data_IF_045959984587
#
_entry.id   IF_045959984587
#
_cell.length_a   1.000
_cell.length_b   1.000
_cell.length_c   1.000
_cell.angle_alpha   90.00
_cell.angle_beta   90.00
_cell.angle_gamma   90.00
#
_symmetry.space_group_name_H-M   'P 1'
#
loop_
_entity.id
_entity.type
_entity.pdbx_description
1 polymer ?
#
# COMPACT_ATOMS: atom_id res chain seq x y z
N UNK A 1 13.51 -37.26 -2.36
CA UNK A 1 14.37 -35.82 -1.82
C UNK A 1 13.75 -34.87 -1.80
N UNK A 2 12.38 -34.44 -1.37
CA UNK A 2 11.87 -33.16 -1.39
C UNK A 2 11.60 -32.77 -0.30
N UNK A 3 11.93 -32.51 0.95
CA UNK A 3 11.85 -32.29 2.01
C UNK A 3 12.42 -31.30 2.62
N UNK A 4 12.64 -30.13 3.01
CA UNK A 4 13.06 -28.43 3.54
C UNK A 4 12.83 -27.36 3.17
N UNK A 5 11.59 -27.02 2.83
CA UNK A 5 11.10 -25.85 3.02
C UNK A 5 9.53 -25.49 3.61
N UNK A 6 10.28 -25.75 4.73
CA UNK A 6 8.88 -25.51 5.46
C UNK A 6 9.91 -24.96 6.89
N UNK A 7 9.97 -23.20 6.95
CA UNK A 7 10.68 -22.84 8.18
C UNK A 7 10.73 -21.54 8.02
N UNK A 8 10.06 -20.66 6.90
CA UNK A 8 10.42 -18.87 6.82
C UNK A 8 9.25 -18.11 7.16
N UNK A 9 8.40 -18.68 8.44
CA UNK A 9 7.30 -17.75 8.77
C UNK A 9 8.23 -16.62 9.70
N UNK A 10 8.38 -15.47 8.95
CA UNK A 10 8.56 -14.38 9.93
C UNK A 10 9.37 -13.35 10.72
N UNK A 11 10.81 -13.22 10.26
CA UNK A 11 11.45 -12.21 10.35
C UNK A 11 11.83 -11.15 9.22
N UNK A 12 10.95 -9.90 9.10
CA UNK A 12 11.40 -9.41 7.98
C UNK A 12 12.67 -9.09 7.02
N UNK A 13 13.33 -9.27 6.43
CA UNK A 13 15.10 -8.82 6.13
C UNK A 13 15.03 -7.97 6.69
N UNK A 14 16.42 -7.34 7.09
CA UNK A 14 17.30 -6.30 7.39
C UNK A 14 16.56 -5.45 6.10
N UNK A 15 16.77 -5.39 4.86
CA UNK A 15 16.91 -5.09 3.39
C UNK A 15 14.96 -4.73 3.27
N UNK A 16 14.12 -5.75 3.74
CA UNK A 16 12.85 -5.21 4.05
C UNK A 16 12.72 -4.64 4.94
N UNK A 17 12.99 -4.55 6.07
CA UNK A 17 12.58 -3.86 7.25
C UNK A 17 13.32 -2.40 6.85
N UNK A 18 14.27 -1.79 6.03
CA UNK A 18 15.27 -0.44 5.82
C UNK A 18 13.83 -0.28 4.43
N UNK A 19 13.70 -1.09 3.62
CA UNK A 19 12.83 -0.49 2.42
C UNK A 19 11.33 -0.13 3.20
N UNK A 20 10.98 -0.80 4.12
CA UNK A 20 9.37 -0.09 4.49
C UNK A 20 9.48 1.34 5.48
N UNK A 21 10.76 1.25 6.14
CA UNK A 21 11.20 2.65 6.90
C UNK A 21 11.33 3.84 6.18
N UNK A 22 12.20 3.43 5.13
CA UNK A 22 12.24 4.56 4.03
C UNK A 22 11.04 4.80 3.16
N UNK A 23 10.70 3.67 2.63
CA UNK A 23 9.26 4.25 1.89
C UNK A 23 8.20 5.18 3.04
N UNK A 24 8.01 4.42 4.09
CA UNK A 24 7.42 5.46 4.86
C UNK A 24 8.03 6.94 5.08
N UNK A 25 9.36 7.16 5.12
CA UNK A 25 9.64 8.18 5.45
C UNK A 25 9.85 9.30 4.46
N UNK A 26 9.72 8.52 2.81
CA UNK A 26 9.24 9.76 1.99
C UNK A 26 7.58 9.93 1.90
N UNK A 27 6.91 8.54 1.87
CA UNK A 27 5.58 9.22 1.90
C UNK A 27 4.74 9.92 2.82
N UNK A 28 5.33 10.05 4.15
CA UNK A 28 5.19 10.65 5.36
C UNK A 28 6.04 12.04 5.38
N UNK A 29 6.97 12.56 4.33
CA UNK A 29 7.36 13.46 3.78
C UNK A 29 8.61 13.80 4.76
N UNK A 30 9.28 12.93 5.83
CA UNK A 30 10.08 13.18 6.19
C UNK A 30 11.54 13.07 5.32
N UNK A 31 11.88 12.61 4.24
CA UNK A 31 12.32 12.78 3.20
C UNK A 31 11.75 13.38 2.12
N UNK A 32 12.06 14.44 2.02
CA UNK A 32 10.53 15.31 1.50
C UNK A 32 11.57 15.45 0.31
N UNK A 33 10.32 15.08 -0.69
CA UNK A 33 10.25 15.14 -2.16
C UNK A 33 11.04 16.24 -2.59
N UNK A 34 12.08 16.68 -3.78
CA UNK A 34 13.00 17.10 -4.89
C UNK A 34 14.38 17.30 -3.65
N UNK A 35 14.58 16.83 -2.88
CA UNK A 35 15.93 17.02 -1.76
C UNK A 35 16.63 15.86 -2.59
N UNK A 36 18.24 16.03 -2.47
CA UNK A 36 18.94 15.23 -2.94
C UNK A 36 19.43 14.18 -1.85
N UNK A 37 19.49 12.78 -1.42
CA UNK A 37 20.28 12.79 -0.04
C UNK A 37 21.52 11.18 -0.67
N UNK A 38 22.04 11.57 -0.20
CA UNK A 38 23.19 10.32 -0.36
C UNK A 38 23.21 8.88 0.53
N UNK A 39 24.01 8.14 0.42
CA UNK A 39 23.60 6.68 1.15
C UNK A 39 24.34 7.12 2.18
N UNK A 40 25.54 7.41 3.27
CA UNK A 40 25.75 7.87 3.98
C UNK A 40 24.54 8.79 5.01
N UNK A 41 23.76 9.28 4.36
CA UNK A 41 22.98 10.46 4.91
C UNK A 41 21.66 9.58 5.23
N UNK A 42 21.55 8.41 4.39
CA UNK A 42 20.53 7.80 5.17
C UNK A 42 20.86 6.89 6.09
N UNK A 43 21.68 6.06 6.24
CA UNK A 43 21.93 5.03 7.10
C UNK A 43 22.19 6.00 8.56
N UNK A 44 22.54 6.99 8.51
CA UNK A 44 22.34 7.93 9.73
C UNK A 44 21.42 8.41 10.11
N UNK A 45 20.70 8.73 8.90
CA UNK A 45 19.16 9.31 9.66
C UNK A 45 18.42 8.00 9.81
N UNK A 46 18.73 6.90 9.04
CA UNK A 46 17.49 5.62 9.63
C UNK A 46 18.21 4.20 10.69
N UNK A 47 19.82 4.40 10.70
CA UNK A 47 19.90 3.58 11.93
C UNK A 47 20.08 2.44 11.12
N UNK A 48 20.09 2.10 10.03
CA UNK A 48 19.82 0.97 9.28
C UNK A 48 21.07 0.76 8.33
N UNK A 49 21.61 -0.25 8.29
CA UNK A 49 23.39 -0.89 7.77
C UNK A 49 23.46 -0.41 6.52
N UNK A 50 24.57 -0.49 5.57
CA UNK A 50 24.35 0.08 4.54
C UNK A 50 24.17 -1.08 3.40
N UNK A 51 24.56 -2.36 3.30
CA UNK A 51 23.68 -3.19 2.90
C UNK A 51 22.36 -3.46 2.35
N UNK A 52 21.55 -3.24 3.47
CA UNK A 52 20.18 -3.19 3.95
C UNK A 52 19.55 -1.91 3.24
N UNK A 53 20.32 -0.62 3.29
CA UNK A 53 19.45 1.00 2.16
C UNK A 53 19.90 0.51 1.17
N UNK A 54 21.28 -0.11 0.36
CA UNK A 54 20.97 -0.10 -0.85
C UNK A 54 20.34 -1.10 -1.52
N UNK A 55 20.04 -1.74 -0.53
CA UNK A 55 18.88 -3.03 -1.25
C UNK A 55 17.51 -2.33 -1.35
N UNK A 56 16.94 -1.46 0.08
CA UNK A 56 15.75 -1.22 -0.09
C UNK A 56 15.56 0.68 -1.43
N UNK A 57 16.95 0.95 -1.41
CA UNK A 57 17.34 2.01 -2.78
C UNK A 57 16.67 1.48 -3.80
N UNK A 58 17.20 0.30 -4.10
CA UNK A 58 17.05 -0.50 -5.66
C UNK A 58 15.52 -0.61 -5.64
N UNK A 59 14.88 -1.24 -4.57
CA UNK A 59 13.54 -1.29 -4.05
C UNK A 59 12.71 -0.04 -4.44
N UNK A 60 13.00 0.69 -4.09
CA UNK A 60 12.16 2.37 -3.97
C UNK A 60 12.64 2.59 -5.38
N UNK A 61 13.50 2.62 -6.58
CA UNK A 61 13.58 2.97 -7.17
C UNK A 61 12.59 2.16 -8.78
N UNK A 62 12.44 0.86 -8.30
CA UNK A 62 11.54 0.26 -9.14
C UNK A 62 10.23 0.83 -8.67
N UNK A 63 10.02 0.83 -7.54
CA UNK A 63 8.72 1.33 -7.44
C UNK A 63 8.48 3.25 -7.68
N UNK A 64 9.20 3.76 -8.37
CA UNK A 64 9.24 4.97 -9.22
C UNK A 64 9.65 6.27 -7.76
N UNK A 65 9.42 5.81 -6.50
CA UNK A 65 9.64 6.73 -5.58
C UNK A 65 11.03 7.74 -5.62
N UNK A 66 11.88 6.86 -5.88
CA UNK A 66 13.25 7.77 -6.16
C UNK A 66 13.79 7.62 -7.42
N UNK A 67 15.17 8.77 -8.03
CA UNK A 67 15.88 8.25 -8.65
C UNK A 67 17.11 8.47 -8.30
N UNK A 68 17.87 7.68 -9.01
CA UNK A 68 19.26 7.77 -8.41
C UNK A 68 20.05 8.82 -9.87
N UNK A 69 20.75 9.43 -8.98
CA UNK A 69 21.80 10.35 -9.61
C UNK A 69 23.27 9.83 -9.40
N UNK A 70 23.76 9.78 -10.75
CA UNK A 70 25.13 9.03 -10.45
C UNK A 70 26.10 9.84 -9.73
N UNK A 71 26.77 8.93 -8.69
CA UNK A 71 27.94 9.60 -8.16
C UNK A 71 27.20 10.65 -7.08
N UNK A 72 26.04 11.20 -7.04
CA UNK A 72 25.56 12.03 -6.01
C UNK A 72 24.47 11.70 -5.03
N UNK A 73 24.11 10.61 -5.59
CA UNK A 73 22.91 10.21 -4.17
C UNK A 73 21.30 9.67 -5.40
N UNK A 74 20.51 9.75 -4.61
CA UNK A 74 19.08 9.55 -4.96
C UNK A 74 18.42 11.27 -4.77
N UNK A 75 17.32 10.59 -5.30
CA UNK A 75 16.39 11.85 -5.66
C UNK A 75 15.02 11.29 -5.22
N UNK A 76 14.27 12.00 -3.52
CA UNK A 76 13.16 11.28 -3.67
C UNK A 76 12.19 12.16 -5.03
N UNK A 77 11.43 11.49 -5.72
CA UNK A 77 10.60 11.95 -6.94
C UNK A 77 9.78 12.52 -6.38
N UNK A 78 9.38 13.91 -6.82
CA UNK A 78 8.35 14.32 -6.76
C UNK A 78 7.01 14.13 -7.66
N UNK A 79 5.99 14.03 -7.09
CA UNK A 79 4.39 13.34 -7.77
C UNK A 79 4.10 15.03 -8.62
N UNK A 80 3.48 14.50 -9.53
CA UNK A 80 3.00 15.61 -10.62
C UNK A 80 1.05 15.29 -10.27
N UNK A 81 0.36 16.32 -10.16
CA UNK A 81 -1.05 16.29 -9.99
C UNK A 81 -1.29 15.46 -11.45
N UNK A 82 -1.00 15.52 -12.45
CA UNK A 82 -1.25 14.56 -13.62
C UNK A 82 -1.17 13.08 -13.27
N UNK A 83 0.26 12.48 -12.57
CA UNK A 83 0.68 11.40 -12.39
C UNK A 83 -0.46 10.89 -11.25
N UNK A 84 -0.70 11.35 -10.24
CA UNK A 84 -1.81 11.19 -9.29
C UNK A 84 -3.17 11.11 -9.93
N UNK A 85 -4.16 11.85 -11.06
CA UNK A 85 -4.84 11.69 -11.77
C UNK A 85 -4.92 10.39 -12.26
N UNK A 86 -3.70 9.92 -13.15
CA UNK A 86 -3.49 9.01 -14.17
C UNK A 86 -3.32 7.35 -13.25
N UNK A 87 -2.54 7.56 -12.14
CA UNK A 87 -2.89 6.66 -11.34
C UNK A 87 -4.59 5.91 -10.35
N UNK A 88 -5.25 7.35 -10.09
CA UNK A 88 -6.36 6.90 -9.82
C UNK A 88 -7.50 6.48 -10.90
N UNK A 89 -7.14 7.14 -12.16
CA UNK A 89 -7.82 6.24 -13.38
C UNK A 89 -7.76 4.70 -13.37
N UNK A 90 -6.31 4.34 -13.64
CA UNK A 90 -5.48 2.97 -13.47
C UNK A 90 -6.73 2.52 -12.33
N UNK A 91 -6.36 2.75 -11.37
CA UNK A 91 -6.87 1.91 -10.13
C UNK A 91 -8.59 2.26 -9.96
N UNK A 92 -9.08 2.64 -11.04
CA UNK A 92 -10.76 2.99 -10.82
C UNK A 92 -11.00 1.66 -12.24
N UNK A 93 -10.11 1.65 -13.31
CA UNK A 93 -10.41 0.37 -14.19
C UNK A 93 -10.12 -0.39 -13.60
N UNK A 94 -9.49 -0.74 -12.84
CA UNK A 94 -8.63 -2.37 -12.14
C UNK A 94 -9.41 -3.00 -10.98
N UNK A 95 -9.15 -1.64 -9.94
CA UNK A 95 -9.74 -2.18 -8.12
C UNK A 95 -11.20 -2.67 -8.11
N UNK A 96 -12.13 -2.19 -8.68
CA UNK A 96 -13.32 -2.83 -9.00
C UNK A 96 -13.73 -3.87 -9.37
N UNK A 97 -12.79 -4.61 -10.49
CA UNK A 97 -13.26 -5.76 -11.24
C UNK A 97 -12.37 -6.70 -10.23
N UNK A 98 -11.60 -6.52 -9.87
CA UNK A 98 -10.58 -6.88 -8.45
C UNK A 98 -11.65 -7.50 -7.13
N UNK A 99 -12.50 -6.47 -6.97
CA UNK A 99 -13.32 -6.75 -5.99
C UNK A 99 -14.36 -7.85 -6.10
N UNK A 100 -15.01 -7.04 -7.54
CA UNK A 100 -15.90 -8.67 -7.85
C UNK A 100 -15.47 -10.07 -8.32
N UNK A 101 -14.61 -10.10 -8.41
CA UNK A 101 -13.82 -11.81 -9.19
C UNK A 101 -13.63 -12.41 -7.37
N UNK A 102 -12.85 -10.99 -6.52
CA UNK A 102 -12.60 -11.26 -4.86
C UNK A 102 -14.13 -11.80 -3.95
N UNK A 103 -15.14 -11.23 -4.74
CA UNK A 103 -16.12 -11.74 -4.21
C UNK A 103 -16.86 -13.29 -4.77
N UNK A 104 -16.23 -13.41 -5.63
CA UNK A 104 -16.85 -14.70 -6.50
C UNK A 104 -15.97 -15.74 -5.91
N UNK A 105 -14.65 -15.36 -5.98
CA UNK A 105 -13.03 -16.79 -5.78
C UNK A 105 -13.04 -17.13 -4.05
N UNK A 106 -13.39 -15.54 -3.21
CA UNK A 106 -12.37 -15.77 -1.65
C UNK A 106 -13.22 -17.06 -1.09
N UNK A 107 -11.51 -17.65 -0.59
CA UNK A 107 -11.76 -18.35 0.28
C UNK A 107 -12.31 -18.37 1.76
N UNK A 108 -12.69 -18.75 3.08
CA UNK A 108 -12.71 -18.75 4.21
C UNK A 108 -11.48 -17.90 5.00
N UNK A 109 -10.10 -18.18 4.08
CA UNK A 109 -8.83 -18.16 5.16
C UNK A 109 -9.01 -16.06 4.46
N UNK A 110 -9.03 -15.98 2.98
CA UNK A 110 -9.40 -14.40 3.03
C UNK A 110 -10.56 -13.75 3.37
N UNK A 111 -11.51 -14.66 3.67
CA UNK A 111 -12.38 -13.68 5.11
C UNK A 111 -11.91 -13.38 6.51
N UNK A 112 -11.39 -14.48 7.13
CA UNK A 112 -10.86 -14.39 7.88
C UNK A 112 -9.28 -13.04 7.86
N UNK A 113 -8.39 -12.98 6.67
CA UNK A 113 -7.34 -12.39 6.61
C UNK A 113 -8.12 -10.72 6.12
N UNK A 114 -9.09 -10.65 5.67
CA UNK A 114 -9.77 -9.06 5.61
C UNK A 114 -10.16 -8.45 6.66
N UNK A 115 -10.70 -9.63 7.60
CA UNK A 115 -11.40 -9.29 8.80
C UNK A 115 -10.21 -8.76 10.21
N UNK A 116 -9.36 -9.59 9.97
CA UNK A 116 -7.78 -8.73 10.98
C UNK A 116 -7.96 -7.98 10.65
N UNK A 117 -7.37 -7.41 9.33
CA UNK A 117 -7.00 -6.15 8.71
C UNK A 117 -8.34 -5.28 9.39
N UNK A 118 -9.11 -5.12 9.61
CA UNK A 118 -10.19 -4.23 9.74
C UNK A 118 -10.33 -4.36 11.16
N UNK A 119 -10.18 -5.36 11.95
CA UNK A 119 -9.56 -5.20 13.56
C UNK A 119 -8.26 -4.39 13.63
N UNK A 120 -7.62 -4.26 12.80
CA UNK A 120 -6.01 -3.85 13.02
C UNK A 120 -6.32 -2.51 12.78
N UNK A 121 -6.99 -2.19 12.03
CA UNK A 121 -7.83 -0.93 11.11
C UNK A 121 -8.13 0.16 12.29
N UNK A 122 -9.20 -0.62 13.07
CA UNK A 122 -9.70 0.28 14.03
C UNK A 122 -8.73 0.30 15.36
N UNK A 123 -8.08 -0.35 15.81
CA UNK A 123 -6.91 -0.14 16.95
C UNK A 123 -6.26 0.99 16.27
N UNK A 124 -5.65 1.03 15.08
CA UNK A 124 -4.83 2.04 14.73
C UNK A 124 -5.09 3.03 14.33
N UNK A 125 -6.71 3.06 14.24
CA UNK A 125 -7.46 4.79 13.98
C UNK A 125 -7.72 5.09 15.54
N UNK A 126 -7.92 4.21 16.47
CA UNK A 126 -7.97 4.61 18.26
C UNK A 126 -6.77 4.74 18.88
N UNK A 127 -5.43 4.68 18.40
CA UNK A 127 -3.93 5.05 18.46
C UNK A 127 -3.61 6.18 17.89
N UNK A 128 -4.45 6.55 17.36
CA UNK A 128 -4.36 7.47 16.08
C UNK A 128 -2.37 7.36 15.42
N UNK A 129 -2.80 6.23 14.92
CA UNK A 129 -1.67 5.97 14.04
C UNK A 129 -1.67 6.25 12.54
N UNK A 130 -0.96 7.37 11.67
CA UNK A 130 -0.68 7.54 10.66
C UNK A 130 -0.36 6.35 9.81
N UNK A 131 1.03 5.74 10.18
CA UNK A 131 1.73 5.01 9.71
C UNK A 131 1.16 4.08 9.43
N UNK A 132 0.57 3.46 10.68
CA UNK A 132 -0.34 1.93 10.63
C UNK A 132 -1.28 2.18 9.48
N UNK A 133 -2.44 3.37 9.40
CA UNK A 133 -3.62 3.20 8.75
C UNK A 133 -3.03 3.22 7.54
N UNK A 134 -2.18 3.87 7.10
CA UNK A 134 -1.91 3.69 5.47
C UNK A 134 -1.27 1.99 4.99
N UNK A 135 -0.33 1.59 5.82
CA UNK A 135 -0.09 -0.06 5.63
C UNK A 135 -1.12 -0.50 5.73
N UNK A 136 -1.96 -0.41 6.27
CA UNK A 136 -3.24 -1.44 6.31
C UNK A 136 -4.84 -1.08 5.37
N UNK A 137 -4.13 0.27 4.98
CA UNK A 137 -4.90 0.53 3.65
C UNK A 137 -4.37 -0.37 2.54
N UNK A 138 -3.37 -1.05 1.95
CA UNK A 138 -2.33 -1.18 1.31
C UNK A 138 -2.55 -2.69 1.37
N UNK A 139 -2.70 -3.12 2.72
CA UNK A 139 -2.90 -4.75 3.17
C UNK A 139 -3.90 -5.23 2.35
N UNK A 140 -5.46 -4.11 3.29
CA UNK A 140 -6.60 -4.57 2.65
C UNK A 140 -6.94 -4.23 0.93
N UNK A 141 -5.96 -3.48 0.29
CA UNK A 141 -6.62 -3.71 -1.48
C UNK A 141 -5.76 -5.13 -1.89
N UNK A 142 -4.23 -4.99 -1.31
CA UNK A 142 -3.71 -6.55 -2.05
C UNK A 142 -4.24 -7.73 -1.51
N UNK A 143 -4.90 -7.63 -0.34
CA UNK A 143 -5.83 -8.63 0.59
C UNK A 143 -6.97 -9.02 -0.38
N UNK A 144 -8.18 -8.26 -0.57
CA UNK A 144 -8.80 -8.10 -2.00
C UNK A 144 -8.46 -8.72 -3.43
N UNK A 145 -6.77 -8.38 -3.58
CA UNK A 145 -6.79 -8.85 -5.08
C UNK A 145 -6.01 -9.86 -4.93
N UNK A 146 -5.67 -10.49 -3.61
CA UNK A 146 -4.94 -11.74 -3.67
C UNK A 146 -6.55 -13.02 -3.82
N UNK A 147 -7.61 -12.66 -2.65
CA UNK A 147 -9.25 -13.24 -2.82
C UNK A 147 -9.82 -13.25 -4.21
N UNK A 148 -9.11 -12.44 -5.24
CA UNK A 148 -9.67 -12.66 -6.49
C UNK A 148 -9.28 -13.71 -7.13
N UNK A 149 -8.36 -14.40 -6.60
CA UNK A 149 -7.89 -15.87 -7.34
C UNK A 149 -6.20 -15.31 -8.45
N UNK A 150 -6.85 -14.43 -8.83
CA UNK A 150 -5.76 -13.63 -9.99
C UNK A 150 -4.01 -13.44 -9.34
N UNK A 151 -3.31 -13.97 -9.36
CA UNK A 151 -1.68 -13.48 -8.90
C UNK A 151 -1.51 -12.04 -9.89
N UNK A 152 -1.45 -12.23 -10.59
CA UNK A 152 -0.93 -11.27 -11.69
C UNK A 152 -1.50 -9.56 -11.61
N UNK A 153 -3.19 -9.86 -11.01
CA UNK A 153 -3.98 -8.69 -10.57
C UNK A 153 -3.39 -8.49 -8.81
N UNK A 154 -3.27 -9.44 -8.28
CA UNK A 154 -2.85 -9.15 -7.23
C UNK A 154 -1.19 -8.29 -7.19
N UNK A 155 -0.30 -8.89 -7.82
CA UNK A 155 1.24 -7.82 -8.18
C UNK A 155 0.52 -6.41 -8.63
N UNK A 156 0.05 -6.02 -9.44
CA UNK A 156 -0.87 -5.22 -10.44
C UNK A 156 -1.53 -3.82 -9.52
N UNK A 157 -1.95 -4.83 -8.48
CA UNK A 157 -3.28 -4.07 -7.33
C UNK A 157 -1.50 -3.81 -6.37
N UNK A 158 -0.70 -3.85 -5.89
CA UNK A 158 0.10 -3.97 -5.01
C UNK A 158 0.85 -2.73 -5.38
N UNK A 159 1.31 -3.12 -6.88
CA UNK A 159 2.38 -1.82 -7.56
C UNK A 159 1.68 -0.69 -7.77
N UNK A 160 0.23 -0.61 -7.89
CA UNK A 160 -0.65 0.67 -7.88
C UNK A 160 -0.74 1.16 -7.07
N UNK A 161 -0.94 0.34 -5.67
CA UNK A 161 -1.09 0.96 -4.07
C UNK A 161 0.08 1.47 -3.23
N UNK A 162 1.11 1.05 -3.75
CA UNK A 162 2.80 1.62 -3.34
C UNK A 162 2.48 2.82 -3.50
N UNK A 163 2.34 3.22 -4.78
CA UNK A 163 2.41 4.42 -5.49
C UNK A 163 1.59 5.58 -5.48
N UNK A 164 0.35 4.66 -4.69
CA UNK A 164 -0.72 6.53 -4.15
C UNK A 164 -0.89 6.44 -3.10
N UNK A 165 0.27 6.21 -1.91
CA UNK A 165 0.34 6.65 -1.02
C UNK A 165 -0.19 7.92 -0.64
N UNK A 166 0.92 8.72 -1.51
CA UNK A 166 1.03 9.95 -1.43
C UNK A 166 -0.24 10.68 -1.43
N UNK A 167 -1.19 10.41 -1.70
CA UNK A 167 -2.81 10.57 -1.56
C UNK A 167 -3.25 10.89 0.07
N UNK A 168 -3.07 9.62 0.19
CA UNK A 168 -3.30 9.38 1.64
C UNK A 168 -2.28 10.11 2.89
N UNK A 169 -1.28 10.54 2.18
CA UNK A 169 -0.62 11.61 2.99
C UNK A 169 -1.35 12.99 3.35
N UNK A 170 -1.99 13.43 2.33
CA UNK A 170 -2.51 14.81 2.01
C UNK A 170 -3.93 14.83 3.04
N UNK A 171 -4.45 13.62 3.55
CA UNK A 171 -5.43 13.70 4.10
C UNK A 171 -5.95 12.62 5.44
N UNK A 172 -4.86 12.13 5.10
CA UNK A 172 -4.76 10.59 6.21
C UNK A 172 -4.67 11.40 7.55
N UNK A 173 -4.64 12.68 7.92
CA UNK A 173 -4.74 13.29 9.06
C UNK A 173 -6.15 13.81 9.58
N UNK A 174 -7.01 13.35 9.09
CA UNK A 174 -8.13 13.83 8.95
C UNK A 174 -9.07 12.93 9.59
N UNK A 175 -9.95 13.07 10.48
CA UNK A 175 -10.74 11.94 11.43
C UNK A 175 -12.05 11.64 10.57
N UNK A 176 -12.30 12.50 10.10
CA UNK A 176 -13.35 11.96 8.90
C UNK A 176 -13.14 11.46 7.48
N UNK A 177 -11.61 11.49 7.33
CA UNK A 177 -11.47 10.91 6.35
C UNK A 177 -11.22 8.86 6.84
N UNK A 178 -10.38 9.42 7.69
CA UNK A 178 -9.98 8.00 8.11
C UNK A 178 -11.35 6.98 8.60
N UNK A 179 -12.32 7.97 9.42
CA UNK A 179 -13.77 7.47 9.16
C UNK A 179 -14.68 6.54 8.41
N UNK A 180 -14.03 7.51 6.95
CA UNK A 180 -14.69 7.30 5.47
C UNK A 180 -14.30 6.16 4.98
N UNK A 181 -13.20 5.70 4.55
CA UNK A 181 -12.16 4.66 4.14
C UNK A 181 -12.38 3.40 5.37
N UNK A 182 -12.61 3.59 6.68
CA UNK A 182 -13.25 2.66 7.58
C UNK A 182 -14.34 1.78 7.21
N UNK A 183 -15.52 2.87 6.53
CA UNK A 183 -16.56 2.44 6.23
C UNK A 183 -16.95 1.92 4.74
N UNK A 184 -15.70 2.42 4.44
CA UNK A 184 -16.36 2.08 2.90
C UNK A 184 -15.24 0.63 2.78
N UNK A 185 -14.42 0.24 3.70
CA UNK A 185 -13.82 -0.87 3.58
C UNK A 185 -14.83 -2.20 3.87
N UNK A 186 -15.40 -1.58 4.59
CA UNK A 186 -16.54 -2.44 5.72
C UNK A 186 -17.48 -2.73 4.24
N UNK A 187 -18.12 -1.58 3.87
CA UNK A 187 -19.03 -2.05 2.80
C UNK A 187 -18.64 -3.06 1.71
N UNK A 188 -17.49 -3.14 1.13
CA UNK A 188 -15.93 -4.09 0.70
C UNK A 188 -16.22 -5.10 1.33
N UNK A 189 -15.72 -5.58 2.13
CA UNK A 189 -16.00 -6.64 2.96
C UNK A 189 -17.16 -7.00 2.93
N UNK A 190 -17.91 -6.98 3.40
CA UNK A 190 -19.39 -7.08 3.09
C UNK A 190 -20.17 -7.98 2.01
N UNK A 191 -19.74 -7.22 1.11
CA UNK A 191 -20.34 -7.42 -0.55
C UNK A 191 -19.79 -8.50 -0.85
N UNK A 192 -18.14 -8.48 -0.43
CA UNK A 192 -17.35 -9.92 -0.63
C UNK A 192 -17.54 -11.13 0.05
N UNK A 193 -18.10 -11.06 1.32
CA UNK A 193 -18.37 -12.04 1.87
C UNK A 193 -19.72 -12.42 1.57
N UNK A 194 -20.69 -11.84 1.37
CA UNK A 194 -22.26 -12.46 0.81
C UNK A 194 -22.01 -12.73 -0.56
N UNK A 195 -20.90 -13.14 -1.41
CA UNK A 195 -20.18 -13.38 -3.01
C UNK A 195 -21.39 -12.48 -3.79
N UNK A 196 -21.76 -11.01 -3.18
CA UNK A 196 -22.37 -10.14 -3.99
C UNK A 196 -21.61 -9.39 -5.20
N UNK A 197 -20.75 -9.43 -6.20
CA UNK A 197 -19.60 -9.29 -6.85
C UNK A 197 -20.30 -7.91 -7.49
N UNK A 198 -21.46 -7.45 -7.67
CA UNK A 198 -21.93 -6.60 -8.13
C UNK A 198 -21.81 -5.22 -7.23
N UNK A 199 -22.62 -5.58 -6.00
CA UNK A 199 -21.84 -4.68 -4.73
C UNK A 199 -20.83 -4.53 -4.19
N UNK A 200 -19.77 -5.97 -4.72
CA UNK A 200 -18.40 -5.58 -4.36
C UNK A 200 -17.87 -4.70 -5.21
N UNK A 201 -18.39 -4.98 -6.51
CA UNK A 201 -17.76 -3.78 -7.70
C UNK A 201 -18.14 -2.60 -7.40
N UNK A 202 -18.96 -2.27 -6.67
CA UNK A 202 -19.72 -0.88 -6.90
C UNK A 202 -19.49 -0.03 -5.82
N UNK A 203 -18.87 -0.84 -4.32
CA UNK A 203 -18.54 -0.21 -3.27
C UNK A 203 -16.80 0.34 -3.43
N UNK A 204 -16.10 -0.92 -3.93
CA UNK A 204 -14.88 -0.67 -4.98
C UNK A 204 -14.70 0.95 -5.10
N UNK A 205 -15.16 0.88 -6.43
CA UNK A 205 -15.64 2.28 -7.42
C UNK A 205 -15.82 3.28 -6.47
N UNK A 206 -16.76 3.07 -5.55
CA UNK A 206 -17.27 4.43 -4.66
C UNK A 206 -16.24 4.95 -4.25
N UNK A 207 -15.55 4.19 -3.05
CA UNK A 207 -13.94 3.76 -2.44
C UNK A 207 -12.59 4.56 -3.21
N UNK A 208 -12.11 3.80 -4.24
CA UNK A 208 -11.47 4.37 -5.13
C UNK A 208 -11.79 6.03 -5.72
N UNK A 209 -12.83 6.46 -5.92
CA UNK A 209 -13.13 7.75 -6.52
C UNK A 209 -13.66 8.76 -5.64
N UNK A 210 -13.89 8.28 -4.43
CA UNK A 210 -13.97 9.15 -3.14
C UNK A 210 -12.36 9.85 -2.68
N UNK A 211 -11.41 8.87 -3.33
CA UNK A 211 -10.18 9.89 -2.80
C UNK A 211 -9.68 10.48 -4.11
N UNK A 212 -10.50 10.63 -5.32
CA UNK A 212 -10.28 11.42 -6.19
C UNK A 212 -11.19 12.50 -5.87
N UNK A 213 -11.88 12.73 -5.93
CA UNK A 213 -12.67 14.16 -5.30
C UNK A 213 -11.53 14.98 -4.12
N UNK A 214 -10.25 14.54 -3.60
CA UNK A 214 -10.22 15.47 -3.05
C UNK A 214 -8.68 15.83 -3.78
N UNK A 215 -8.15 15.52 -4.90
CA UNK A 215 -6.63 15.65 -5.24
C UNK A 215 -7.59 16.89 -6.49
#
# INVERSE_FOLDING_TARGET
MLTELDGAQGKSSLAEAAYLDLRWRILSGQLAAGVLLTEPEIVERTGHGRAPVRAAMAALRHDQLIDIVPRRGFFVRPWTDAEARDLVAARQMIEPQVAALAARHRSAADLQALDNIQTRWADAAKRMDPQGLVMLDVEFHVAVARASGNAVLADLVSALKIRSHHQFRMNGQRANFVAGVARDHGAILTAIREADAQAAEAAMRGHVGAVTAQV
#
